data_IF_827517017586
#
_entry.id   IF_827517017586
#
_cell.length_a   1.000
_cell.length_b   1.000
_cell.length_c   1.000
_cell.angle_alpha   90.00
_cell.angle_beta   90.00
_cell.angle_gamma   90.00
#
_symmetry.space_group_name_H-M   'P 1'
#
loop_
_entity.id
_entity.type
_entity.pdbx_description
1 polymer ?
#
# COMPACT_ATOMS: atom_id res chain seq x y z
N UNK A 1 2.56 -13.69 -8.29
CA UNK A 1 2.57 -13.36 -7.12
C UNK A 1 1.28 -13.47 -6.25
N UNK A 2 0.58 -14.11 -5.54
CA UNK A 2 -1.19 -14.00 -5.33
C UNK A 2 -0.76 -12.90 -4.10
N UNK A 3 -1.66 -11.50 -3.90
CA UNK A 3 -1.88 -10.83 -3.29
C UNK A 3 -3.41 -10.68 -2.63
N UNK A 4 -3.82 -11.77 -3.05
CA UNK A 4 -5.26 -12.26 -1.97
C UNK A 4 -5.23 -12.96 -0.82
N UNK A 5 -3.89 -13.41 -0.45
CA UNK A 5 -3.58 -13.99 0.79
C UNK A 5 -2.92 -13.67 1.65
N UNK A 6 -2.16 -12.25 1.36
CA UNK A 6 -1.57 -10.97 1.83
C UNK A 6 -2.42 -10.29 2.80
N UNK A 7 -1.86 -10.39 3.87
CA UNK A 7 -2.88 -9.23 4.97
C UNK A 7 -2.49 -7.68 4.66
N UNK A 8 -2.94 -6.90 4.04
CA UNK A 8 -3.50 -5.66 3.59
C UNK A 8 -3.77 -4.96 5.04
N UNK A 9 -2.92 -3.94 4.94
CA UNK A 9 -3.27 -3.11 6.40
C UNK A 9 -3.64 -1.50 5.95
N UNK A 10 -4.68 -0.62 6.54
CA UNK A 10 -5.08 0.38 5.94
C UNK A 10 -4.11 1.57 6.91
N UNK A 11 -3.07 2.19 6.16
CA UNK A 11 -2.55 3.44 6.91
C UNK A 11 -3.47 4.34 7.80
N UNK A 12 -2.17 4.91 8.94
CA UNK A 12 -2.65 5.13 9.53
C UNK A 12 -3.18 6.65 9.29
N UNK A 13 -2.51 7.40 8.97
CA UNK A 13 -2.57 8.30 7.90
C UNK A 13 -3.74 8.30 6.68
N UNK A 14 -4.61 7.28 6.57
CA UNK A 14 -5.63 7.61 5.78
C UNK A 14 -6.75 8.24 7.17
N UNK A 15 -7.23 9.32 6.58
CA UNK A 15 -8.15 9.81 7.84
C UNK A 15 -9.55 9.00 7.86
N UNK A 16 -10.04 8.77 9.28
CA UNK A 16 -11.49 8.31 9.57
C UNK A 16 -12.61 8.64 8.94
N UNK A 17 -12.38 9.28 8.25
CA UNK A 17 -13.86 9.71 7.20
C UNK A 17 -13.83 9.35 5.96
N UNK A 18 -14.57 9.30 5.22
CA UNK A 18 -14.60 8.63 3.64
C UNK A 18 -14.21 9.45 2.71
N UNK A 19 -13.63 10.70 3.23
CA UNK A 19 -13.05 11.99 2.76
C UNK A 19 -11.33 11.69 2.45
N UNK A 20 -10.90 11.61 2.88
CA UNK A 20 -9.39 11.35 3.30
C UNK A 20 -8.55 10.71 2.36
N UNK A 21 -7.46 10.44 2.58
CA UNK A 21 -6.65 9.92 1.55
C UNK A 21 -6.52 8.20 1.67
N UNK A 22 -7.03 7.14 1.06
CA UNK A 22 -7.20 6.19 2.19
C UNK A 22 -5.98 5.10 1.20
N UNK A 23 -5.16 4.77 1.89
CA UNK A 23 -4.33 3.77 1.37
C UNK A 23 -4.53 2.93 2.04
N UNK A 24 -4.30 0.88 1.37
CA UNK A 24 -3.67 0.04 2.37
C UNK A 24 -2.40 -0.38 1.41
N UNK A 25 -1.79 -1.07 2.39
CA UNK A 25 -0.57 -1.40 2.33
C UNK A 25 -0.22 -3.49 2.75
N UNK A 26 0.64 -3.90 1.97
CA UNK A 26 0.16 -5.27 2.38
C UNK A 26 1.89 -5.71 1.93
N UNK A 27 2.48 -6.11 2.96
CA UNK A 27 3.68 -7.06 2.58
C UNK A 27 3.86 -8.51 2.53
N UNK A 28 4.32 -9.19 1.48
CA UNK A 28 4.40 -9.94 0.94
C UNK A 28 5.87 -10.29 0.95
N UNK A 29 6.50 -11.81 1.00
CA UNK A 29 7.91 -12.23 0.74
C UNK A 29 8.19 -11.74 -0.29
N UNK A 30 9.29 -10.53 0.00
CA UNK A 30 9.88 -9.97 -1.16
C UNK A 30 9.30 -8.45 -2.14
N UNK A 31 8.04 -8.48 -1.60
CA UNK A 31 7.09 -7.01 -2.31
C UNK A 31 6.09 -6.63 -1.09
N UNK A 32 5.92 -5.32 -1.63
CA UNK A 32 4.88 -4.58 -1.12
C UNK A 32 4.29 -4.18 -2.38
N UNK A 33 2.72 -4.75 -1.64
CA UNK A 33 1.01 -4.03 -2.48
C UNK A 33 0.85 -2.52 -2.02
N UNK A 34 0.64 -1.79 -2.83
CA UNK A 34 0.07 -0.43 -2.40
C UNK A 34 -1.13 -0.24 -3.17
N UNK A 35 -2.25 -0.36 -2.51
CA UNK A 35 -3.63 0.13 -3.36
C UNK A 35 -4.77 1.47 -2.49
N UNK A 36 -4.97 1.98 -3.54
CA UNK A 36 -6.71 2.78 -3.28
C UNK A 36 -7.69 1.87 -1.63
N UNK A 37 -7.80 2.06 -1.21
CA UNK A 37 -8.33 1.26 -0.51
C UNK A 37 -10.14 1.68 -1.10
N UNK A 38 -10.79 2.93 -1.23
CA UNK A 38 -11.86 3.41 -2.08
C UNK A 38 -12.08 2.33 -3.38
N UNK A 39 -10.85 2.29 -3.59
CA UNK A 39 -11.24 1.72 -5.20
C UNK A 39 -10.31 0.51 -5.24
N UNK A 40 -10.42 -0.43 -4.57
CA UNK A 40 -9.92 -1.61 -4.45
C UNK A 40 -9.52 -2.51 -5.83
N UNK A 41 -10.77 -2.34 -6.85
CA UNK A 41 -11.11 -2.80 -7.99
C UNK A 41 -9.94 -2.82 -9.40
N UNK A 42 -9.63 -1.22 -9.01
CA UNK A 42 -8.79 -0.85 -9.51
C UNK A 42 -7.15 -1.37 -9.85
N UNK A 43 -7.00 -2.20 -9.07
CA UNK A 43 -6.01 -2.95 -8.49
C UNK A 43 -4.97 -2.37 -7.52
N UNK A 44 -3.79 -3.19 -7.32
CA UNK A 44 -2.76 -2.32 -6.61
C UNK A 44 -1.58 -2.20 -7.53
N UNK A 45 -0.58 -1.75 -7.06
CA UNK A 45 0.62 -1.33 -7.17
C UNK A 45 1.31 -1.87 -6.76
N UNK A 46 2.72 -3.10 -7.08
CA UNK A 46 3.25 -3.92 -6.34
C UNK A 46 4.62 -3.70 -6.77
N UNK A 47 5.31 -3.51 -5.59
CA UNK A 47 6.85 -2.71 -5.80
C UNK A 47 8.20 -4.39 -5.37
N UNK A 48 9.15 -4.49 -5.58
CA UNK A 48 10.16 -5.13 -4.87
C UNK A 48 10.33 -4.22 -3.13
N UNK A 49 10.71 -4.79 -2.43
CA UNK A 49 11.04 -4.40 -1.10
C UNK A 49 11.98 -3.65 -1.30
N UNK A 50 12.78 -3.26 -1.66
CA UNK A 50 14.27 -2.39 -1.80
C UNK A 50 13.72 -1.07 -2.80
N UNK A 51 12.64 -1.09 -3.35
CA UNK A 51 12.27 0.18 -4.33
C UNK A 51 11.32 0.50 -3.11
N UNK A 52 10.48 -0.21 -2.17
CA UNK A 52 9.67 0.41 -1.59
C UNK A 52 10.69 1.36 -0.50
N UNK A 53 11.40 0.80 -0.35
CA UNK A 53 11.96 1.19 0.90
C UNK A 53 13.03 2.61 0.38
N UNK A 54 13.39 2.75 -1.14
CA UNK A 54 13.60 4.03 -1.02
C UNK A 54 12.26 5.14 -2.20
N UNK A 55 11.46 4.60 -1.89
CA UNK A 55 9.77 5.46 -2.38
C UNK A 55 9.94 6.41 -0.88
N UNK A 56 10.05 5.96 0.01
CA UNK A 56 9.37 6.18 1.62
C UNK A 56 10.22 6.87 1.48
N UNK A 57 11.64 6.65 1.49
CA UNK A 57 12.88 7.55 1.86
C UNK A 57 12.86 9.03 1.12
N UNK A 58 12.41 8.84 0.19
CA UNK A 58 12.28 9.94 -0.91
C UNK A 58 11.03 10.82 -0.90
N UNK A 59 10.19 9.98 -0.04
CA UNK A 59 8.86 10.90 0.55
C UNK A 59 8.59 11.79 1.34
N UNK A 60 9.93 11.35 2.51
CA UNK A 60 10.10 12.04 3.77
C UNK A 60 11.09 12.51 3.81
N UNK A 61 11.19 13.63 3.04
CA UNK A 61 12.09 14.32 2.86
C UNK A 61 11.50 16.13 2.56
#
# INVERSE_FOLDING_TARGET
>A
MDLGTTRWRKSSHSGTHEDGSCVEVAIAAGSVGIRDTKNRAAGALVLPEHTWHALIHALNQ
#
